data_IF_632803798118
#
_entry.id   IF_632803798118
#
_cell.length_a   1.000
_cell.length_b   1.000
_cell.length_c   1.000
_cell.angle_alpha   90.00
_cell.angle_beta   90.00
_cell.angle_gamma   90.00
#
_symmetry.space_group_name_H-M   'P 1'
#
loop_
_entity.id
_entity.type
_entity.pdbx_description
1 polymer ?
#
# COMPACT_ATOMS: atom_id res chain seq x y z
N UNK A 1 -3.67 9.96 -8.57
CA UNK A 1 -2.52 9.35 -8.91
C UNK A 1 -2.58 8.23 -7.86
N UNK A 2 -2.31 7.88 -6.37
CA UNK A 2 -2.36 6.43 -5.31
C UNK A 2 -2.98 5.96 -5.70
N UNK A 3 -4.74 6.10 -5.61
CA UNK A 3 -5.43 5.36 -5.68
C UNK A 3 -5.50 4.75 -6.93
N UNK A 4 -5.24 5.45 -8.32
CA UNK A 4 -5.32 5.23 -9.56
C UNK A 4 -4.61 4.20 -10.08
N UNK A 5 -3.12 3.98 -9.13
CA UNK A 5 -2.43 3.30 -9.49
C UNK A 5 -2.43 2.26 -8.90
N UNK A 6 -2.81 1.96 -7.48
CA UNK A 6 -3.26 0.77 -6.60
C UNK A 6 -4.60 0.30 -7.54
N UNK A 7 -5.32 1.18 -7.71
CA UNK A 7 -6.47 0.41 -8.17
C UNK A 7 -6.57 -0.10 -9.06
N UNK A 8 -5.84 0.10 -10.40
CA UNK A 8 -5.20 -0.26 -11.64
C UNK A 8 -4.64 -1.62 -11.81
N UNK A 9 -3.87 -2.21 -10.26
CA UNK A 9 -3.10 -3.40 -10.00
C UNK A 9 -4.00 -4.21 -9.45
N UNK A 10 -5.25 -3.91 -8.88
CA UNK A 10 -6.56 -4.37 -8.30
C UNK A 10 -6.24 -4.47 -6.97
N UNK A 11 -5.04 -3.55 -6.23
CA UNK A 11 -5.11 -3.09 -4.75
C UNK A 11 -6.27 -1.94 -4.61
N UNK A 12 -7.37 -2.78 -3.52
CA UNK A 12 -8.07 -1.30 -2.59
C UNK A 12 -7.65 -1.14 -1.47
N UNK A 13 -7.00 0.03 -1.16
CA UNK A 13 -6.24 1.01 0.22
C UNK A 13 -7.59 1.25 0.69
N UNK A 14 -7.74 0.74 2.03
CA UNK A 14 -9.07 0.99 2.87
C UNK A 14 -8.23 2.05 4.44
N UNK A 15 -8.44 2.73 4.82
CA UNK A 15 -7.88 3.21 5.86
C UNK A 15 -8.63 3.07 7.43
N UNK A 16 -8.61 2.02 8.34
CA UNK A 16 -8.77 1.78 9.15
C UNK A 16 -8.76 2.71 10.40
N UNK A 17 -7.64 3.04 10.70
CA UNK A 17 -7.53 4.08 11.64
C UNK A 17 -6.53 5.19 11.41
N UNK A 18 -6.37 6.08 12.52
CA UNK A 18 -5.14 7.15 12.16
C UNK A 18 -4.23 7.64 13.47
N UNK A 19 -3.55 7.13 13.98
CA UNK A 19 -3.06 7.29 15.42
C UNK A 19 -2.54 8.25 15.32
N UNK A 20 -1.85 9.28 16.23
CA UNK A 20 -0.82 10.25 16.38
C UNK A 20 0.51 9.66 17.35
N UNK A 21 1.72 9.27 16.78
CA UNK A 21 2.46 9.00 17.06
C UNK A 21 3.48 10.39 17.43
N UNK A 22 3.95 10.13 19.04
CA UNK A 22 5.15 11.15 19.30
C UNK A 22 5.97 10.40 19.51
N UNK A 23 7.69 10.91 19.15
CA UNK A 23 8.78 11.07 19.30
C UNK A 23 9.61 11.48 18.33
N UNK A 24 10.57 11.31 18.64
CA UNK A 24 11.98 11.60 17.49
C UNK A 24 12.64 10.43 17.42
N UNK A 25 13.41 10.23 15.89
CA UNK A 25 14.14 9.46 15.35
C UNK A 25 13.14 7.80 15.37
N UNK A 26 12.15 8.35 15.31
CA UNK A 26 11.38 6.88 14.50
C UNK A 26 12.04 6.02 13.87
N UNK A 27 13.09 4.89 14.29
CA UNK A 27 13.52 4.18 13.34
C UNK A 27 12.20 2.78 12.78
N UNK A 28 12.60 1.92 11.96
CA UNK A 28 11.37 0.90 11.49
C UNK A 28 11.14 -0.13 12.94
N UNK A 29 12.24 -0.40 13.19
CA UNK A 29 12.76 -1.05 14.36
C UNK A 29 11.45 -0.66 15.95
N UNK A 30 11.60 0.49 16.26
CA UNK A 30 10.85 1.00 17.06
C UNK A 30 9.80 1.71 16.62
N UNK A 31 9.23 1.62 15.45
CA UNK A 31 7.76 1.20 15.16
C UNK A 31 7.17 0.08 14.88
N UNK A 32 8.31 -0.41 14.46
CA UNK A 32 7.63 -2.29 14.97
C UNK A 32 7.12 -2.51 16.42
N UNK A 33 8.26 -2.18 17.29
CA UNK A 33 7.88 -2.25 18.70
C UNK A 33 6.77 -1.26 19.23
N UNK A 34 6.83 -0.36 18.92
CA UNK A 34 5.50 0.62 18.95
C UNK A 34 3.64 0.23 18.59
N UNK A 35 3.76 -1.01 17.09
CA UNK A 35 2.79 -1.63 16.80
C UNK A 35 2.50 -2.47 17.66
N UNK A 36 3.63 -3.48 18.05
CA UNK A 36 3.49 -4.46 18.72
C UNK A 36 3.03 -4.53 20.04
N UNK A 37 3.42 -3.46 21.05
CA UNK A 37 2.84 -3.05 22.20
C UNK A 37 1.91 -1.58 22.34
N UNK A 38 1.26 -1.13 21.04
CA UNK A 38 0.52 -0.44 21.19
C UNK A 38 -0.81 -1.05 21.75
N UNK A 39 -1.51 -1.14 22.64
CA UNK A 39 -3.52 -1.91 22.65
C UNK A 39 -4.44 -1.19 22.40
N UNK A 40 -5.02 -1.67 21.62
CA UNK A 40 -6.53 -1.71 21.24
C UNK A 40 -6.34 -0.86 19.85
N UNK A 41 -5.11 -1.51 19.11
CA UNK A 41 -5.51 -0.53 17.53
C UNK A 41 -6.44 -1.89 16.95
N UNK A 42 -7.04 -0.78 15.95
CA UNK A 42 -8.03 -1.62 14.82
C UNK A 42 -7.02 -2.21 14.40
N UNK A 43 -7.88 -3.84 14.20
CA UNK A 43 -7.49 -4.81 13.44
C UNK A 43 -6.76 -4.44 12.03
N UNK A 44 -5.80 -4.53 11.39
CA UNK A 44 -4.94 -4.01 9.96
C UNK A 44 -4.19 -5.16 9.57
N UNK A 45 -3.70 -5.41 8.16
CA UNK A 45 -2.79 -5.67 7.49
C UNK A 45 -1.38 -5.03 7.41
N UNK A 46 -1.45 -3.43 7.51
CA UNK A 46 -0.21 -2.95 7.37
C UNK A 46 -0.64 -1.80 8.64
N UNK A 47 0.69 -1.01 8.98
CA UNK A 47 0.65 0.25 9.50
C UNK A 47 1.79 1.10 8.64
N UNK A 48 1.18 2.15 8.72
CA UNK A 48 2.67 2.67 7.78
C UNK A 48 2.57 4.12 8.42
N UNK A 49 3.59 4.69 9.24
CA UNK A 49 4.10 6.00 9.69
C UNK A 49 4.27 6.84 8.97
N UNK A 50 3.43 7.81 9.02
CA UNK A 50 3.56 9.09 7.92
C UNK A 50 4.83 10.33 8.44
N UNK A 51 5.48 10.56 7.86
CA UNK A 51 6.77 11.37 8.84
C UNK A 51 6.75 12.39 7.91
N UNK A 52 6.37 13.71 8.97
CA UNK A 52 6.88 15.59 8.07
C UNK A 52 8.21 15.53 8.01
N UNK A 53 8.07 15.74 7.58
CA UNK A 53 9.93 15.87 7.08
C UNK A 53 10.97 15.36 6.57
N UNK A 54 10.44 14.55 6.61
CA UNK A 54 11.63 13.08 5.80
C UNK A 54 10.73 13.11 4.37
N UNK A 55 12.34 12.99 3.51
CA UNK A 55 12.56 12.69 2.31
C UNK A 55 12.41 11.20 1.72
N UNK A 56 12.67 10.49 2.39
CA UNK A 56 12.80 8.87 1.77
C UNK A 56 11.72 8.15 2.51
N UNK A 57 11.99 6.99 2.49
CA UNK A 57 10.80 5.69 3.16
C UNK A 57 11.86 4.65 3.22
N UNK A 58 11.27 3.85 4.14
CA UNK A 58 11.90 2.25 4.88
C UNK A 58 10.66 1.43 4.97
N UNK A 59 10.91 -0.10 4.79
CA UNK A 59 9.78 -0.73 5.23
C UNK A 59 10.43 -2.20 4.70
N UNK A 60 9.82 -3.25 5.72
CA UNK A 60 10.69 -4.76 5.56
C UNK A 60 9.86 -5.19 4.62
N UNK A 61 10.57 -5.30 3.48
CA UNK A 61 10.58 -6.24 2.14
C UNK A 61 9.52 -7.72 2.50
N UNK A 62 8.62 -7.82 2.53
CA UNK A 62 7.27 -9.07 2.21
C UNK A 62 7.03 -9.14 3.59
N UNK A 63 6.46 -8.00 4.32
CA UNK A 63 6.12 -7.76 5.85
C UNK A 63 4.53 -7.93 5.56
N UNK A 64 3.67 -8.03 4.18
CA UNK A 64 1.80 -8.34 4.75
C UNK A 64 2.47 -9.59 5.52
N UNK A 65 0.82 -9.78 5.82
CA UNK A 65 0.35 -11.42 6.48
C UNK A 65 1.60 -11.98 7.71
N UNK A 66 2.84 -10.53 7.98
CA UNK A 66 3.61 -10.68 9.27
C UNK A 66 3.37 -9.92 10.20
N UNK A 67 4.35 -10.09 11.36
CA UNK A 67 4.45 -9.03 12.26
C UNK A 67 5.39 -7.82 11.81
N UNK A 68 5.82 -7.90 10.85
CA UNK A 68 6.76 -7.17 10.64
C UNK A 68 6.02 -6.38 8.91
N UNK A 69 4.68 -6.02 9.04
CA UNK A 69 4.13 -5.70 8.48
C UNK A 69 3.87 -3.69 8.41
N UNK A 70 5.14 -3.31 8.42
CA UNK A 70 5.39 -1.82 9.12
C UNK A 70 6.37 -1.09 7.78
N UNK A 71 5.71 0.37 7.59
CA UNK A 71 6.51 0.76 6.83
C UNK A 71 7.08 2.72 7.74
N UNK A 72 7.77 3.45 7.05
CA UNK A 72 7.78 4.38 7.39
C UNK A 72 7.93 5.32 5.54
N UNK A 73 6.71 6.03 5.45
CA UNK A 73 6.93 6.83 4.08
C UNK A 73 7.38 8.06 4.83
N UNK A 74 7.77 9.42 3.94
CA UNK A 74 8.55 10.63 3.64
C UNK A 74 6.61 11.67 3.47
N UNK A 75 6.59 12.36 4.30
CA UNK A 75 5.86 13.68 3.56
C UNK A 75 6.31 14.76 3.54
N UNK A 76 6.12 15.79 2.71
CA UNK A 76 5.86 17.27 2.66
C UNK A 76 5.00 17.82 1.81
N UNK A 77 3.95 18.47 3.04
CA UNK A 77 2.68 19.13 2.23
C UNK A 77 3.32 19.86 0.30
N UNK A 78 3.79 20.38 0.38
CA UNK A 78 4.04 21.15 -0.72
C UNK A 78 4.43 19.76 -1.76
N UNK A 79 4.36 18.79 -1.69
CA UNK A 79 4.88 18.11 -2.90
C UNK A 79 4.18 16.15 -2.69
N UNK A 80 2.54 16.68 -2.36
CA UNK A 80 2.48 15.49 -2.02
C UNK A 80 2.02 14.61 -2.90
N UNK A 81 1.89 14.60 -4.17
CA UNK A 81 1.76 13.55 -5.62
C UNK A 81 3.52 12.40 -5.50
N UNK A 82 4.71 13.32 -5.09
CA UNK A 82 6.01 12.79 -4.91
C UNK A 82 6.19 11.72 -3.60
N UNK A 83 5.99 12.11 -2.94
CA UNK A 83 5.14 11.54 -1.23
C UNK A 83 4.43 10.07 -1.88
N UNK A 84 3.31 10.21 -1.78
CA UNK A 84 2.31 9.29 -2.68
C UNK A 84 3.22 8.37 -2.98
N UNK A 85 4.20 8.65 -3.83
CA UNK A 85 4.61 7.49 -5.03
C UNK A 85 5.79 6.77 -3.84
N UNK A 86 6.38 7.46 -3.01
CA UNK A 86 7.59 6.81 -1.79
C UNK A 86 6.06 5.81 -1.13
N UNK A 87 4.78 6.90 -0.57
CA UNK A 87 4.56 5.95 0.54
C UNK A 87 3.86 4.42 -0.55
N UNK A 88 3.86 4.63 -1.91
CA UNK A 88 3.37 3.20 -2.88
C UNK A 88 4.91 2.26 -2.70
N UNK A 89 6.17 3.33 -3.42
CA UNK A 89 6.90 2.31 -3.11
C UNK A 89 7.13 1.53 -1.46
N UNK A 90 7.13 1.98 -0.47
CA UNK A 90 7.48 1.57 0.73
C UNK A 90 5.83 0.25 0.86
N UNK A 91 5.00 0.65 0.27
CA UNK A 91 3.96 -0.12 0.28
C UNK A 91 4.36 -1.91 -0.67
N UNK A 92 4.76 -1.22 -1.87
CA UNK A 92 5.24 -2.52 -2.56
C UNK A 92 6.57 -3.54 -2.03
N UNK A 93 7.33 -2.84 -0.95
CA UNK A 93 8.48 -3.43 -0.15
C UNK A 93 7.53 -4.38 0.79
N UNK A 94 6.10 -4.03 1.35
CA UNK A 94 5.92 -4.74 2.25
C UNK A 94 5.04 -6.03 1.55
N UNK A 95 4.47 -5.92 0.25
CA UNK A 95 4.12 -6.83 -0.51
C UNK A 95 5.06 -7.68 -1.18
N UNK A 96 6.32 -7.63 -0.58
CA UNK A 96 7.60 -8.68 -1.15
C UNK A 96 8.22 -8.19 -2.51
N UNK A 97 8.21 -7.04 -3.16
CA UNK A 97 9.05 -6.74 -4.20
C UNK A 97 10.08 -5.68 -3.41
N UNK A 98 11.24 -6.64 -4.08
CA UNK A 98 12.74 -5.92 -3.71
C UNK A 98 13.26 -5.46 -4.85
N UNK A 99 14.07 -4.32 -4.42
CA UNK A 99 15.15 -3.45 -5.91
C UNK A 99 15.87 -4.70 -6.72
N UNK A 100 16.03 -6.01 -6.18
CA UNK A 100 16.97 -6.84 -6.45
C UNK A 100 16.24 -7.79 -7.60
N UNK A 101 14.70 -7.71 -7.72
CA UNK A 101 13.56 -8.55 -8.29
C UNK A 101 13.74 -8.40 -9.92
N UNK A 102 14.57 -9.62 -10.47
CA UNK A 102 14.63 -9.95 -11.50
C UNK A 102 13.64 -10.97 -12.76
N UNK A 103 12.73 -9.44 -12.73
CA UNK A 103 11.85 -10.23 -14.01
C UNK A 103 11.96 -10.17 -15.10
N UNK A 104 11.71 -11.22 -16.04
CA UNK A 104 11.42 -11.15 -17.78
C UNK A 104 9.88 -10.32 -17.88
N UNK A 105 9.98 -9.38 -17.86
CA UNK A 105 8.47 -8.47 -17.72
C UNK A 105 8.13 -9.06 -19.41
N UNK A 106 8.39 -9.81 -20.06
CA UNK A 106 7.88 -9.57 -21.73
C UNK A 106 6.75 -10.29 -21.56
N UNK A 107 5.68 -9.16 -21.55
CA UNK A 107 4.29 -9.42 -21.58
C UNK A 107 3.75 -9.10 -22.76
N UNK A 108 3.46 -10.74 -23.47
CA UNK A 108 2.86 -10.65 -25.15
C UNK A 108 1.40 -10.71 -25.17
N UNK A 109 1.21 -9.57 -25.55
CA UNK A 109 -0.53 -9.27 -25.83
C UNK A 109 -1.48 -10.58 -26.07
N UNK A 110 -0.67 -11.73 -26.43
CA UNK A 110 -1.31 -12.92 -27.23
C UNK A 110 -1.70 -13.91 -25.42
N UNK A 111 -0.91 -13.83 -25.13
CA UNK A 111 -0.86 -14.71 -23.46
C UNK A 111 -1.76 -13.82 -22.35
N UNK A 112 -2.96 -13.51 -22.37
CA UNK A 112 -3.11 -12.34 -21.23
C UNK A 112 -3.19 -13.31 -19.79
N UNK A 113 -2.49 -13.87 -19.31
CA UNK A 113 -2.19 -14.96 -18.07
C UNK A 113 -2.27 -13.70 -17.12
N UNK A 114 -1.60 -13.54 -16.13
CA UNK A 114 -1.23 -12.58 -15.19
C UNK A 114 -0.37 -11.26 -15.29
N UNK A 115 -0.46 -10.95 -16.73
CA UNK A 115 0.08 -9.61 -16.91
C UNK A 115 -0.70 -8.73 -17.27
N UNK A 116 -0.09 -7.30 -16.23
CA UNK A 116 -0.44 -6.51 -15.94
C UNK A 116 -1.13 -6.05 -16.93
N UNK A 117 -2.54 -5.49 -16.81
CA UNK A 117 -3.78 -5.00 -17.66
C UNK A 117 -3.53 -3.56 -17.96
N UNK A 118 -2.29 -2.63 -17.52
CA UNK A 118 -2.32 -1.27 -17.06
C UNK A 118 -1.61 -0.73 -18.62
N UNK A 119 -2.59 -0.05 -19.52
CA UNK A 119 -2.06 0.39 -20.78
C UNK A 119 -0.53 1.47 -20.59
N UNK A 120 0.23 1.34 -21.26
CA UNK A 120 1.47 2.09 -21.15
C UNK A 120 2.36 1.78 -19.90
N UNK A 121 2.29 0.80 -19.45
CA UNK A 121 3.11 -0.43 -18.39
C UNK A 121 3.30 -1.35 -18.55
N UNK A 122 3.01 -2.02 -19.84
CA UNK A 122 3.32 -2.82 -20.75
C UNK A 122 5.01 -3.44 -20.40
N UNK A 123 5.90 -2.67 -20.46
CA UNK A 123 7.82 -3.23 -20.43
C UNK A 123 7.92 -2.21 -18.83
N UNK A 124 7.13 -2.07 -17.72
CA UNK A 124 7.26 -2.01 -16.38
C UNK A 124 7.94 -3.07 -15.43
N UNK A 125 8.75 -3.61 -15.40
CA UNK A 125 8.98 -4.77 -14.75
C UNK A 125 9.10 -4.93 -13.69
N UNK A 126 8.53 -3.67 -12.50
CA UNK A 126 8.62 -3.56 -11.23
C UNK A 126 7.27 -4.24 -10.86
N UNK A 127 6.16 -3.03 -11.78
CA UNK A 127 4.88 -3.47 -11.55
C UNK A 127 4.68 -4.66 -12.18
N UNK A 128 4.90 -5.07 -13.12
CA UNK A 128 4.55 -6.55 -13.22
C UNK A 128 4.89 -7.73 -12.05
N UNK A 129 6.56 -7.54 -11.88
CA UNK A 129 7.05 -7.76 -10.49
C UNK A 129 6.03 -8.21 -9.27
N UNK A 130 5.43 -7.02 -8.79
CA UNK A 130 4.70 -6.56 -7.99
C UNK A 130 3.17 -7.71 -8.43
N UNK A 131 2.46 -7.64 -9.12
CA UNK A 131 1.07 -8.34 -9.96
C UNK A 131 1.66 -9.91 -9.83
N UNK A 132 2.73 -10.35 -10.39
CA UNK A 132 2.94 -11.50 -9.79
C UNK A 132 3.18 -12.07 -8.21
N UNK A 133 3.52 -11.19 -7.55
CA UNK A 133 3.60 -11.55 -6.15
C UNK A 133 2.13 -11.43 -5.52
N UNK A 134 1.21 -10.22 -5.62
CA UNK A 134 0.07 -10.46 -5.31
C UNK A 134 -0.94 -11.21 -4.78
N UNK A 135 -0.36 -12.68 -6.32
CA UNK A 135 -1.21 -13.35 -6.66
C UNK A 135 -1.18 -14.81 -5.83
N UNK A 136 0.18 -14.39 -4.78
CA UNK A 136 0.50 -15.38 -3.77
C UNK A 136 0.75 -15.17 -2.37
N UNK A 137 -0.48 -14.23 -2.03
CA UNK A 137 -0.89 -13.49 -1.29
C UNK A 137 -2.10 -13.60 -0.35
N UNK A 138 -2.37 -15.10 0.31
CA UNK A 138 -3.43 -15.32 0.57
C UNK A 138 -4.06 -14.83 2.24
N UNK A 139 -3.62 -14.27 2.49
CA UNK A 139 -4.00 -13.54 3.77
C UNK A 139 -4.64 -12.15 4.01
N UNK A 140 -4.74 -11.46 2.29
CA UNK A 140 -5.25 -10.11 2.36
C UNK A 140 -7.03 -10.73 1.79
N UNK A 141 -8.03 -10.45 2.63
CA UNK A 141 -8.94 -10.63 2.91
C UNK A 141 -9.76 -9.46 2.49
N UNK A 142 -10.86 -9.47 1.57
CA UNK A 142 -12.13 -8.56 2.16
C UNK A 142 -12.10 -8.23 3.56
N UNK A 143 -12.37 -7.13 4.19
CA UNK A 143 -12.79 -6.83 5.71
C UNK A 143 -14.59 -7.00 5.09
N UNK A 144 -14.89 -7.94 6.60
CA UNK A 144 -16.28 -8.41 6.49
C UNK A 144 -16.95 -6.77 6.83
N UNK A 145 -16.86 -6.34 7.78
CA UNK A 145 -17.19 -5.09 8.27
C UNK A 145 -15.98 -3.78 8.36
N UNK A 146 -16.41 -2.71 7.63
CA UNK A 146 -15.30 -1.33 8.30
C UNK A 146 -15.52 -0.71 9.46
N UNK A 147 -14.37 -0.29 10.26
CA UNK A 147 -14.38 0.37 11.44
C UNK A 147 -15.07 1.56 11.00
N UNK A 148 -16.07 2.08 11.98
CA UNK A 148 -16.49 3.16 11.98
C UNK A 148 -15.40 4.52 11.88
N UNK A 149 -14.70 4.40 12.88
CA UNK A 149 -13.33 4.87 13.33
C UNK A 149 -12.12 5.39 11.53
N UNK A 150 -12.55 4.51 10.49
CA UNK A 150 -11.80 4.87 9.64
C UNK A 150 -11.92 6.36 8.60
N UNK A 151 -11.28 6.25 7.79
CA UNK A 151 -10.73 7.51 7.29
C UNK A 151 -11.84 7.17 5.80
N UNK A 152 -13.15 7.56 5.34
CA UNK A 152 -13.48 6.81 4.28
C UNK A 152 -12.70 7.66 3.04
N UNK A 153 -12.57 7.22 2.01
CA UNK A 153 -11.76 7.53 0.94
C UNK A 153 -12.35 7.43 -0.75
N UNK A 154 -13.19 8.13 -0.73
CA UNK A 154 -14.32 8.02 -2.73
C UNK A 154 -13.11 7.77 -3.38
N UNK A 155 -13.49 6.92 -4.18
CA UNK A 155 -12.39 6.85 -5.49
C UNK A 155 -11.54 5.56 -4.87
N UNK A 156 -11.99 4.69 -4.19
CA UNK A 156 -10.60 3.38 -4.09
C UNK A 156 -11.39 2.55 -3.87
N UNK A 157 -12.61 2.55 -4.85
CA UNK A 157 -13.62 1.27 -5.45
C UNK A 157 -13.77 0.21 -4.47
N UNK A 158 -14.07 1.02 -2.69
CA UNK A 158 -14.54 0.07 -1.96
C UNK A 158 -15.65 1.49 -0.88
N UNK A 159 -17.20 1.03 -1.07
CA UNK A 159 -18.02 1.81 -0.28
C UNK A 159 -17.84 1.85 0.82
N UNK A 160 -17.56 2.68 1.62
CA UNK A 160 -17.57 2.36 2.91
C UNK A 160 -18.13 3.71 3.27
N UNK A 161 -18.39 3.97 4.72
CA UNK A 161 -19.41 4.86 5.25
C UNK A 161 -19.46 6.20 5.38
N UNK A 162 -20.49 6.43 4.74
CA UNK A 162 -21.24 7.44 4.06
C UNK A 162 -21.18 7.88 2.78
N UNK A 163 -20.85 6.59 2.18
CA UNK A 163 -20.87 6.60 0.66
C UNK A 163 -22.22 5.77 -0.07
N UNK A 164 -22.92 6.38 -1.26
CA UNK A 164 -24.05 5.07 -2.19
C UNK A 164 -23.12 4.69 -2.61
N UNK A 165 -22.11 5.19 -3.40
CA UNK A 165 -21.20 3.71 -4.25
C UNK A 165 -19.94 4.52 -4.08
N UNK A 166 -19.22 3.66 -4.44
CA UNK A 166 -17.62 4.25 -5.28
C UNK A 166 -16.93 3.20 -6.59
N UNK A 167 -17.10 3.44 -7.38
CA UNK A 167 -16.93 3.11 -8.50
C UNK A 167 -15.58 3.47 -8.66
N UNK A 168 -14.70 3.17 -8.34
CA UNK A 168 -12.75 3.85 -8.17
C UNK A 168 -12.72 4.96 -8.63
N UNK A 169 -11.45 5.46 -9.08
CA UNK A 169 -10.84 6.82 -9.12
C UNK A 169 -11.71 6.93 -10.73
N UNK A 170 -11.80 8.39 -10.29
CA UNK A 170 -11.78 9.15 -11.74
C UNK A 170 -10.92 9.09 -12.93
N UNK A 171 -11.61 9.00 -14.00
CA UNK A 171 -10.67 8.34 -15.20
C UNK A 171 -10.48 9.49 -15.75
#
# INVERSE_FOLDING_TARGET
MLLQYAFQLDIRIIVVDIVAVHGHNFTLEKFLEWKLTTPNLVAHDVAVLIRYRYEGGIAYVNGVCKRTAVGIAGFFPEAPHEYASVFFHELSHLLGLSHTAQVECHCSKKDRGNCLRINGFDNECSAQALVDLLSSIDCLEQPRELPRSGLALCGNGVVEEYEDCDCGPAR
#
